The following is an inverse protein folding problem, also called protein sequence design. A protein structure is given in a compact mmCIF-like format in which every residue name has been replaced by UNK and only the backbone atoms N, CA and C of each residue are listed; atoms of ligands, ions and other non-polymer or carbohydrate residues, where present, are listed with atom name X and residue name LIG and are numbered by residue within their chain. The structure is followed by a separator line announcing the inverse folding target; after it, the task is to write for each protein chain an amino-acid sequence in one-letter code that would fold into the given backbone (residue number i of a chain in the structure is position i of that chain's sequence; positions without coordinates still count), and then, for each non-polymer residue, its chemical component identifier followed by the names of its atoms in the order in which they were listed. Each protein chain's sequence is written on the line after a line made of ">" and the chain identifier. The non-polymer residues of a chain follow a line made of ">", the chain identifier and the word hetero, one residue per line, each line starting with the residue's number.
data_IF_275923538758
#
_entry.id   IF_275923538758
#
_cell.length_a   1.000
_cell.length_b   1.000
_cell.length_c   1.000
_cell.angle_alpha   90.00
_cell.angle_beta   90.00
_cell.angle_gamma   90.00
#
_symmetry.space_group_name_H-M   'P 1'
#
loop_
_entity.id
_entity.type
_entity.pdbx_description
1 polymer ?
#
# COMPACT_ATOMS: atom_id res chain seq x y z
N UNK A 1 2.07 7.34 19.01
CA UNK A 1 0.84 7.34 18.07
C UNK A 1 0.69 8.68 17.57
N UNK A 2 0.95 9.09 16.30
CA UNK A 2 0.58 9.97 15.08
C UNK A 2 -0.57 10.44 14.90
N UNK A 3 -1.47 11.07 15.57
CA UNK A 3 -2.86 11.39 14.91
C UNK A 3 -2.48 12.78 13.49
N UNK A 4 -3.53 12.64 12.11
CA UNK A 4 -3.24 13.36 11.37
C UNK A 4 -4.09 14.31 11.55
N UNK A 5 -3.86 15.80 11.27
CA UNK A 5 -5.15 16.77 11.43
C UNK A 5 -5.29 17.30 10.36
N UNK A 6 -6.34 17.56 9.69
CA UNK A 6 -6.99 18.32 8.66
C UNK A 6 -7.46 18.93 8.89
N UNK A 7 -8.26 20.36 8.12
CA UNK A 7 -8.50 21.38 8.43
C UNK A 7 -9.77 21.52 9.78
N UNK A 8 -10.21 20.50 9.16
CA UNK A 8 -11.65 20.11 10.04
C UNK A 8 -11.90 18.66 10.42
N UNK A 9 -10.87 17.69 10.50
CA UNK A 9 -10.42 16.25 10.42
C UNK A 9 -9.89 15.52 11.04
N UNK A 10 -9.61 15.20 12.75
CA UNK A 10 -8.51 13.80 13.13
C UNK A 10 -8.52 12.78 12.51
N UNK A 11 -7.59 11.83 11.70
CA UNK A 11 -8.00 10.82 10.99
C UNK A 11 -6.35 10.17 11.27
N UNK A 12 -7.07 8.92 11.63
CA UNK A 12 -5.74 7.77 11.66
C UNK A 12 -6.19 6.56 11.02
N UNK A 13 -6.14 6.52 9.93
CA UNK A 13 -6.32 5.41 8.67
C UNK A 13 -5.43 4.61 8.61
N UNK A 14 -5.57 3.37 9.02
CA UNK A 14 -4.46 2.39 9.00
C UNK A 14 -5.46 1.14 8.47
N UNK A 15 -4.86 0.64 6.59
CA UNK A 15 -5.61 -0.32 5.93
C UNK A 15 -4.40 -1.46 6.14
N UNK A 16 -5.07 -2.90 6.55
CA UNK A 16 -4.01 -4.31 6.26
C UNK A 16 -4.60 -4.75 5.46
N UNK A 17 -4.06 -4.52 3.65
CA UNK A 17 -4.08 -5.80 3.12
C UNK A 17 -3.95 -6.71 2.80
N UNK A 18 -4.37 -7.84 2.62
CA UNK A 18 -3.83 -9.60 2.51
C UNK A 18 -3.98 -9.67 1.28
N UNK A 19 -2.93 -9.88 0.45
CA UNK A 19 -3.15 -10.68 -0.82
C UNK A 19 -2.71 -11.94 -1.15
N UNK A 20 -3.40 -13.31 -1.70
CA UNK A 20 -3.17 -14.28 -1.38
C UNK A 20 -3.07 -14.82 -3.07
N UNK A 21 -1.68 -15.76 -3.64
CA UNK A 21 -1.66 -15.72 -5.32
C UNK A 21 -2.69 -16.97 -5.31
N UNK A 22 -3.29 -16.92 -6.98
CA UNK A 22 -4.45 -17.92 -7.11
C UNK A 22 -4.20 -19.35 -7.12
N UNK A 23 -4.75 -20.24 -6.13
CA UNK A 23 -4.51 -21.72 -6.13
C UNK A 23 -3.48 -21.72 -4.49
N UNK A 24 -3.13 -20.40 -3.76
CA UNK A 24 -1.71 -20.27 -3.10
C UNK A 24 -0.43 -21.38 -3.40
N UNK A 25 -0.41 -20.46 -4.65
CA UNK A 25 0.90 -21.75 -4.90
C UNK A 25 2.13 -20.72 -5.05
N UNK A 26 3.57 -21.28 -4.49
CA UNK A 26 4.50 -20.47 -3.70
C UNK A 26 5.52 -19.60 -4.58
N UNK A 27 4.61 -18.62 -5.56
CA UNK A 27 5.62 -18.12 -6.89
C UNK A 27 6.00 -16.65 -6.04
N UNK A 28 5.44 -16.60 -4.81
CA UNK A 28 6.00 -14.94 -4.67
C UNK A 28 7.39 -15.53 -3.46
N UNK A 29 8.50 -15.85 -4.72
CA UNK A 29 9.95 -16.07 -4.07
C UNK A 29 10.88 -15.62 -5.13
N UNK A 30 11.88 -15.43 -4.97
CA UNK A 30 13.09 -14.53 -5.36
C UNK A 30 12.88 -13.64 -5.96
N UNK A 31 13.30 -13.63 -7.67
CA UNK A 31 12.73 -12.26 -8.34
C UNK A 31 11.59 -11.64 -8.22
N UNK A 32 10.64 -12.85 -8.14
CA UNK A 32 9.21 -12.45 -8.11
C UNK A 32 8.69 -11.46 -7.03
N UNK A 33 9.17 -12.05 -6.19
CA UNK A 33 8.91 -11.11 -5.28
C UNK A 33 9.57 -10.22 -4.72
N UNK A 34 10.69 -9.55 -5.20
CA UNK A 34 11.16 -8.22 -5.82
C UNK A 34 10.64 -7.26 -6.61
N UNK A 35 10.67 -7.74 -7.39
CA UNK A 35 9.23 -7.14 -8.39
C UNK A 35 8.08 -6.60 -8.06
N UNK A 36 7.46 -7.67 -7.34
CA UNK A 36 6.38 -7.26 -6.12
C UNK A 36 6.43 -6.17 -5.53
N UNK A 37 7.44 -6.32 -4.82
CA UNK A 37 7.41 -5.25 -3.88
C UNK A 37 7.57 -3.67 -4.66
N UNK A 38 8.44 -3.95 -5.57
CA UNK A 38 8.54 -2.87 -6.53
C UNK A 38 7.43 -2.08 -7.15
N UNK A 39 6.56 -2.92 -7.88
CA UNK A 39 5.24 -2.32 -8.42
C UNK A 39 4.62 -1.93 -7.12
N UNK A 40 4.60 -2.21 -6.06
CA UNK A 40 3.55 -1.84 -4.47
C UNK A 40 3.69 -0.41 -4.17
N UNK A 41 5.20 -0.59 -4.07
CA UNK A 41 6.09 0.87 -3.73
C UNK A 41 5.68 2.48 -5.03
N UNK A 42 5.60 1.92 -6.21
CA UNK A 42 5.67 2.88 -7.02
C UNK A 42 3.90 3.12 -6.91
N UNK A 43 3.26 2.14 -7.00
CA UNK A 43 1.76 2.86 -7.09
C UNK A 43 1.91 3.26 -5.89
N UNK A 44 1.84 3.07 -4.67
CA UNK A 44 2.14 3.90 -2.77
C UNK A 44 2.67 5.37 -3.12
N UNK A 45 3.56 5.42 -3.83
CA UNK A 45 3.98 6.75 -4.17
C UNK A 45 2.62 7.38 -5.08
N UNK A 46 2.10 6.70 -5.98
CA UNK A 46 1.49 7.58 -7.06
C UNK A 46 0.14 7.96 -6.34
N UNK A 47 -0.54 7.21 -5.18
CA UNK A 47 -1.75 7.69 -4.30
C UNK A 47 -0.85 8.47 -2.85
N UNK A 48 0.11 8.82 -3.40
CA UNK A 48 0.81 9.68 -1.72
C UNK A 48 0.44 9.14 -0.28
N UNK A 49 0.65 7.50 -0.80
CA UNK A 49 0.31 6.56 0.68
C UNK A 49 1.95 6.15 1.27
N UNK A 50 1.97 6.74 2.52
CA UNK A 50 3.19 6.22 3.17
C UNK A 50 2.63 4.77 3.80
N UNK A 51 3.98 3.84 3.21
CA UNK A 51 3.94 2.23 2.91
C UNK A 51 4.85 1.54 4.02
N UNK A 52 3.79 0.89 4.59
CA UNK A 52 4.69 -0.07 5.44
C UNK A 52 4.33 -1.47 5.17
N UNK A 53 4.83 -1.93 3.91
CA UNK A 53 5.54 -3.05 3.84
C UNK A 53 5.90 -4.09 4.97
N UNK A 54 4.94 -5.36 5.73
CA UNK A 54 5.12 -5.86 6.98
C UNK A 54 5.88 -7.27 6.02
N UNK A 55 5.59 -7.72 5.42
CA UNK A 55 5.47 -8.83 5.32
C UNK A 55 5.28 -9.83 3.69
N UNK A 56 6.59 -10.44 3.05
CA UNK A 56 6.37 -10.92 1.93
C UNK A 56 6.91 -12.22 2.25
N UNK A 57 5.70 -13.29 2.14
CA UNK A 57 5.66 -14.89 2.39
C UNK A 57 5.77 -15.36 1.46
N UNK A 58 5.44 -16.42 0.85
CA UNK A 58 5.75 -17.80 0.39
C UNK A 58 4.99 -17.58 -0.75
N UNK A 59 3.29 -17.52 -0.17
CA UNK A 59 1.99 -17.19 -0.93
C UNK A 59 1.55 -15.80 -0.85
N UNK A 60 2.17 -15.22 0.41
CA UNK A 60 0.82 -14.22 1.23
C UNK A 60 1.56 -12.91 1.02
N UNK A 61 0.81 -11.67 0.62
CA UNK A 61 1.58 -10.14 0.94
C UNK A 61 0.52 -9.75 1.73
N UNK A 62 1.26 -9.05 2.99
CA UNK A 62 0.99 -8.38 4.03
C UNK A 62 1.60 -6.77 3.42
N UNK A 63 0.79 -5.76 3.21
CA UNK A 63 0.66 -4.90 3.06
C UNK A 63 -0.19 -3.85 4.05
N UNK A 64 0.62 -2.98 4.88
CA UNK A 64 0.12 -2.12 5.54
C UNK A 64 0.21 -0.45 5.11
N UNK A 65 -1.20 0.02 4.71
CA UNK A 65 -1.01 1.49 4.41
C UNK A 65 -1.72 2.30 5.09
N UNK A 66 -1.04 3.58 5.27
CA UNK A 66 -1.51 4.62 6.34
C UNK A 66 -1.83 5.99 5.04
N UNK A 67 -2.78 6.44 5.02
CA UNK A 67 -2.79 7.51 3.85
C UNK A 67 -2.43 8.53 4.46
N UNK A 68 -1.56 9.39 3.71
CA UNK A 68 -1.15 10.43 4.11
C UNK A 68 -2.27 11.63 3.67
N UNK A 69 -2.49 13.15 4.37
CA UNK A 69 -3.64 13.81 4.07
C UNK A 69 -4.44 13.85 3.21
N UNK A 70 -5.62 14.05 3.87
CA UNK A 70 -6.74 13.99 2.34
C UNK A 70 -6.75 15.24 1.27
N UNK A 71 -5.30 15.62 1.08
CA UNK A 71 -5.52 17.06 0.15
C UNK A 71 -4.55 16.72 -1.17
N UNK A 72 -4.78 16.61 -2.36
CA UNK A 72 -4.69 16.47 -3.23
C UNK A 72 -4.54 14.99 -4.48
N UNK A 73 -5.78 14.58 -4.15
CA UNK A 73 -5.59 13.51 -5.05
C UNK A 73 -7.32 13.92 -5.61
N UNK A 74 -7.60 15.13 -5.96
CA UNK A 74 -8.25 15.39 -7.38
C UNK A 74 -7.32 15.73 -8.65
N UNK A 75 -6.84 14.78 -9.33
CA UNK A 75 -5.94 14.42 -10.06
C UNK A 75 -6.94 14.23 -11.53
N UNK A 76 -7.35 15.52 -12.17
CA UNK A 76 -7.93 15.60 -13.26
C UNK A 76 -7.14 14.38 -14.30
N UNK A 77 -7.46 13.34 -14.56
CA UNK A 77 -7.10 12.28 -15.55
C UNK A 77 -8.11 11.95 -16.65
N UNK A 78 -9.13 12.66 -17.05
CA UNK A 78 -9.13 12.73 -18.13
C UNK A 78 -8.75 13.65 -19.60
N UNK A 79 -8.13 12.90 -20.07
CA UNK A 79 -7.85 13.07 -21.90
C UNK A 79 -6.64 12.19 -21.96
#
# INVERSE_FOLDING_TARGET
>A
MDYRYGSHTVFQIEYHFVWVTKYRYKVLTGEVALRVRELVRQTCEAFEIRMIVKAVLKCHLFVQVRKGTFGLCYRHEVQ
#
